data_IF_189113970561
#
_entry.id   IF_189113970561
#
_cell.length_a   1.000
_cell.length_b   1.000
_cell.length_c   1.000
_cell.angle_alpha   90.00
_cell.angle_beta   90.00
_cell.angle_gamma   90.00
#
_symmetry.space_group_name_H-M   'P 1'
#
loop_
_entity.id
_entity.type
_entity.pdbx_description
1 polymer ?
#
# COMPACT_ATOMS: atom_id res chain seq x y z
N UNK A 1 9.57 -9.76 -17.22
CA UNK A 1 9.79 -8.53 -15.86
C UNK A 1 9.40 -9.80 -15.21
N UNK A 2 9.82 -10.95 -14.45
CA UNK A 2 9.44 -11.54 -13.21
C UNK A 2 9.42 -10.73 -12.08
N UNK A 3 8.08 -10.53 -11.75
CA UNK A 3 7.34 -9.29 -10.88
C UNK A 3 7.44 -10.37 -9.52
N UNK A 4 8.56 -10.16 -8.64
CA UNK A 4 8.48 -10.98 -7.68
C UNK A 4 7.68 -9.99 -6.50
N UNK A 5 7.10 -10.75 -5.97
CA UNK A 5 5.99 -10.22 -4.67
C UNK A 5 6.83 -10.37 -3.81
N UNK A 6 7.34 -8.90 -3.08
CA UNK A 6 7.30 -8.48 -1.59
C UNK A 6 6.22 -8.52 -0.75
N UNK A 7 7.16 -9.50 0.31
CA UNK A 7 6.38 -8.67 1.74
C UNK A 7 6.21 -7.43 2.12
N UNK A 8 5.34 -6.59 2.25
CA UNK A 8 5.83 -5.10 2.87
C UNK A 8 6.63 -4.81 3.65
N UNK A 9 6.76 -5.98 4.92
CA UNK A 9 8.27 -5.98 5.52
C UNK A 9 9.32 -6.13 5.04
N UNK A 10 9.52 -6.18 4.27
CA UNK A 10 10.91 -6.26 3.26
C UNK A 10 10.80 -4.76 2.28
N UNK A 11 9.44 -4.10 2.66
CA UNK A 11 9.62 -2.93 1.67
C UNK A 11 10.56 -1.97 2.55
N UNK A 12 11.95 -0.99 1.79
CA UNK A 12 12.91 0.15 2.32
C UNK A 12 12.38 1.28 1.82
N UNK A 13 12.25 2.18 2.81
CA UNK A 13 12.03 3.79 2.00
C UNK A 13 13.41 4.24 0.79
N UNK A 14 13.16 4.68 -0.06
CA UNK A 14 13.86 5.16 -1.59
C UNK A 14 13.76 4.26 -2.29
N UNK A 15 13.11 3.58 -2.47
CA UNK A 15 12.68 2.27 -3.59
C UNK A 15 11.32 3.08 -3.89
N UNK A 16 11.86 3.58 -5.77
CA UNK A 16 10.41 4.17 -6.49
C UNK A 16 9.45 3.72 -6.89
N UNK A 17 9.76 1.60 -6.67
CA UNK A 17 8.58 1.12 -7.37
C UNK A 17 8.80 -0.18 -6.76
N UNK A 18 7.61 -0.96 -6.22
CA UNK A 18 7.63 -2.12 -5.60
C UNK A 18 6.05 -2.39 -6.00
N UNK A 19 6.02 -3.55 -6.44
CA UNK A 19 4.76 -4.62 -6.48
C UNK A 19 4.13 -5.43 -5.40
N UNK A 20 3.54 -4.95 -5.13
CA UNK A 20 3.06 -6.18 -3.78
C UNK A 20 1.27 -6.42 -3.78
N UNK A 21 1.03 -7.77 -3.11
CA UNK A 21 -0.35 -8.36 -3.65
C UNK A 21 -0.69 -8.14 -1.73
N UNK A 22 -2.05 -7.31 -1.43
CA UNK A 22 -2.40 -7.22 -0.40
C UNK A 22 -4.29 -7.19 -0.41
N UNK A 23 -4.82 -7.44 0.96
CA UNK A 23 -6.01 -7.48 1.03
C UNK A 23 -6.29 -6.22 1.83
N UNK A 24 -7.26 -5.32 1.01
CA UNK A 24 -8.11 -4.28 1.96
C UNK A 24 -8.90 -4.78 3.12
N UNK A 25 -8.14 -4.36 4.29
CA UNK A 25 -9.24 -4.32 5.71
C UNK A 25 -10.06 -3.53 5.66
N UNK A 26 -9.70 -1.89 5.93
CA UNK A 26 -10.27 -1.13 5.76
C UNK A 26 -9.75 0.24 5.21
N UNK A 27 -11.09 1.31 4.69
CA UNK A 27 -10.95 2.39 4.08
C UNK A 27 -11.37 3.53 5.42
N UNK A 28 -10.99 4.80 5.57
CA UNK A 28 -11.31 5.68 6.05
C UNK A 28 -12.08 6.53 4.91
N UNK A 29 -12.89 7.72 5.44
CA UNK A 29 -13.05 8.75 4.90
C UNK A 29 -12.17 9.15 4.14
N UNK A 30 -12.15 10.30 3.15
CA UNK A 30 -11.48 10.90 2.63
C UNK A 30 -11.24 12.28 2.98
N UNK A 31 -9.99 12.49 3.45
CA UNK A 31 -10.01 13.84 4.18
C UNK A 31 -8.66 14.83 3.52
N UNK A 32 -9.08 15.98 3.71
CA UNK A 32 -8.19 17.46 2.91
C UNK A 32 -7.26 17.07 3.77
N UNK A 33 -5.82 16.90 3.29
CA UNK A 33 -4.54 17.07 4.37
C UNK A 33 -4.06 17.94 3.40
N UNK A 34 -4.60 18.75 3.08
CA UNK A 34 -4.22 20.68 3.40
C UNK A 34 -2.65 20.97 1.73
N UNK A 35 -3.44 21.08 1.41
CA UNK A 35 -2.89 22.25 -0.01
C UNK A 35 -3.74 22.71 -0.41
N UNK A 36 -4.40 23.89 0.27
CA UNK A 36 -5.05 25.12 -0.16
C UNK A 36 -6.79 24.38 -0.54
N UNK A 37 -6.62 22.98 -0.34
CA UNK A 37 -7.78 22.14 -0.43
C UNK A 37 -7.65 21.65 -1.67
N UNK A 38 -6.61 21.46 -2.75
CA UNK A 38 -5.92 20.37 -3.85
C UNK A 38 -5.89 19.19 -3.64
N UNK A 39 -5.17 18.78 -2.72
CA UNK A 39 -5.02 17.21 -1.88
C UNK A 39 -5.66 17.16 -0.89
N UNK A 40 -6.89 15.89 -1.55
CA UNK A 40 -7.52 15.03 -0.41
C UNK A 40 -6.76 13.76 -0.55
N UNK A 41 -6.58 13.27 0.69
CA UNK A 41 -6.03 11.69 1.41
C UNK A 41 -6.49 10.88 1.94
N UNK A 42 -6.09 9.77 1.64
CA UNK A 42 -7.24 8.64 2.34
C UNK A 42 -6.53 7.68 3.06
N UNK A 43 -6.80 7.69 4.14
CA UNK A 43 -6.12 6.67 4.96
C UNK A 43 -6.82 4.76 4.79
N UNK A 44 -6.05 4.06 4.30
CA UNK A 44 -5.79 2.85 3.66
C UNK A 44 -5.45 1.73 4.79
N UNK A 45 -6.28 0.49 5.30
CA UNK A 45 -5.82 -0.59 6.54
C UNK A 45 -5.40 -1.56 5.49
N UNK A 46 -4.30 -2.25 4.77
CA UNK A 46 -3.75 -3.48 4.16
C UNK A 46 -3.39 -4.44 4.52
N UNK A 47 -3.82 -5.49 4.54
CA UNK A 47 -2.81 -6.77 4.97
C UNK A 47 -2.13 -7.57 4.43
N UNK A 48 -0.94 -8.20 4.63
CA UNK A 48 -0.03 -8.88 3.57
C UNK A 48 -0.99 -10.35 3.07
N UNK A 49 -0.96 -10.53 1.99
CA UNK A 49 -1.39 -11.35 1.61
C UNK A 49 -0.37 -12.94 1.76
N UNK A 50 -0.08 -13.52 2.94
CA UNK A 50 0.53 -14.35 2.53
C UNK A 50 0.72 -15.52 1.48
N UNK A 51 1.03 -15.68 0.65
CA UNK A 51 0.95 -16.80 -0.45
C UNK A 51 1.60 -17.71 -0.11
N UNK A 52 0.96 -18.64 0.89
CA UNK A 52 2.03 -20.42 1.25
C UNK A 52 1.89 -20.71 -0.31
N UNK A 53 3.54 -20.95 -0.54
CA UNK A 53 3.50 -21.84 -2.01
C UNK A 53 3.06 -23.26 -1.39
N UNK A 54 1.75 -24.03 -1.96
CA UNK A 54 1.68 -25.22 -1.77
C UNK A 54 2.30 -26.11 -3.02
#
# INVERSE_FOLDING_TARGET
>A
MTSSQLLVSASKAGRCTETVVMRLVRFREARNVNKNGDLMGVDVVLVDERVYFT
#
